data_IF_694437972136
#
_entry.id   IF_694437972136
#
_cell.length_a   1.000
_cell.length_b   1.000
_cell.length_c   1.000
_cell.angle_alpha   90.00
_cell.angle_beta   90.00
_cell.angle_gamma   90.00
#
_symmetry.space_group_name_H-M   'P 1'
#
loop_
_entity.id
_entity.type
_entity.pdbx_description
1 polymer ?
#
# COMPACT_ATOMS: atom_id res chain seq x y z
N UNK A 1 -48.26 66.85 -22.71
CA UNK A 1 -47.20 66.72 -23.10
C UNK A 1 -46.91 65.42 -23.17
N UNK A 2 -47.03 64.78 -24.81
CA UNK A 2 -47.14 63.68 -25.14
C UNK A 2 -45.83 62.90 -25.25
N UNK A 3 -45.88 61.98 -25.87
CA UNK A 3 -45.18 60.42 -26.10
C UNK A 3 -44.58 59.13 -24.94
N UNK A 4 -45.21 58.71 -25.24
CA UNK A 4 -44.86 57.08 -25.87
C UNK A 4 -43.35 56.54 -26.06
N UNK A 5 -43.19 55.49 -25.70
CA UNK A 5 -43.70 54.11 -26.25
C UNK A 5 -44.06 52.77 -25.33
N UNK A 6 -44.98 52.25 -25.40
CA UNK A 6 -45.40 50.69 -25.97
C UNK A 6 -44.07 49.33 -25.29
N UNK A 7 -44.92 48.67 -24.99
CA UNK A 7 -45.70 47.21 -25.37
C UNK A 7 -44.76 46.35 -24.99
N UNK A 8 -45.12 45.36 -24.04
CA UNK A 8 -46.40 44.44 -23.83
C UNK A 8 -45.73 43.01 -23.85
N UNK A 9 -45.79 41.81 -23.24
CA UNK A 9 -46.17 40.61 -23.33
C UNK A 9 -45.00 39.75 -23.56
N UNK A 10 -44.24 38.73 -22.76
CA UNK A 10 -45.47 37.97 -22.20
C UNK A 10 -45.73 36.30 -22.77
N UNK A 11 -44.56 35.37 -22.49
CA UNK A 11 -45.59 34.10 -22.81
C UNK A 11 -44.30 33.29 -21.98
N UNK A 12 -45.68 32.39 -21.36
CA UNK A 12 -45.59 30.90 -21.05
C UNK A 12 -45.25 30.04 -21.93
N UNK A 13 -45.49 28.23 -21.48
CA UNK A 13 -44.94 27.10 -22.54
C UNK A 13 -43.55 27.06 -22.29
N UNK A 14 -43.13 25.67 -21.84
CA UNK A 14 -43.58 24.64 -21.80
C UNK A 14 -42.40 23.59 -21.61
N UNK A 15 -43.07 22.43 -21.13
CA UNK A 15 -41.91 21.09 -20.38
C UNK A 15 -41.21 21.27 -21.54
N UNK A 16 -39.53 20.31 -21.45
CA UNK A 16 -39.65 19.65 -22.32
C UNK A 16 -38.26 18.68 -21.35
N UNK A 17 -38.73 17.42 -20.80
CA UNK A 17 -38.19 15.83 -20.67
C UNK A 17 -37.02 15.63 -21.43
N UNK A 18 -35.63 16.11 -21.03
CA UNK A 18 -34.43 15.41 -21.73
C UNK A 18 -33.97 14.45 -20.90
N UNK A 19 -35.07 12.82 -21.57
CA UNK A 19 -34.22 11.57 -21.15
C UNK A 19 -32.83 11.62 -21.46
N UNK A 20 -31.85 11.93 -21.08
CA UNK A 20 -30.57 11.49 -21.35
C UNK A 20 -30.32 10.05 -21.55
N UNK A 21 -30.99 9.17 -22.68
CA UNK A 21 -30.73 7.96 -22.93
C UNK A 21 -29.09 7.74 -23.06
N UNK A 22 -28.00 7.28 -22.18
CA UNK A 22 -27.01 6.80 -21.87
C UNK A 22 -26.63 5.97 -22.46
N UNK A 23 -26.55 5.53 -24.09
CA UNK A 23 -26.39 4.02 -24.18
C UNK A 23 -24.90 3.78 -23.70
N UNK A 24 -25.41 2.66 -23.00
CA UNK A 24 -23.86 1.98 -22.65
C UNK A 24 -23.27 1.19 -24.41
N UNK A 25 -22.20 1.46 -24.53
CA UNK A 25 -21.85 0.99 -25.98
C UNK A 25 -20.60 -0.44 -24.81
N UNK A 26 -21.08 -1.68 -25.38
CA UNK A 26 -20.61 -3.07 -24.55
C UNK A 26 -19.14 -2.81 -25.66
N UNK A 27 -18.06 -2.51 -25.06
CA UNK A 27 -16.66 -2.44 -25.92
C UNK A 27 -16.50 -3.66 -26.17
N UNK A 28 -16.33 -4.67 -26.79
CA UNK A 28 -15.45 -6.18 -27.15
C UNK A 28 -14.68 -6.13 -27.28
N UNK A 29 -13.36 -6.07 -25.91
CA UNK A 29 -12.17 -5.57 -26.73
C UNK A 29 -11.46 -7.44 -26.66
N UNK A 30 -11.77 -7.67 -28.20
CA UNK A 30 -10.98 -8.83 -28.57
C UNK A 30 -9.59 -9.22 -28.20
N UNK A 31 -9.21 -9.94 -27.29
CA UNK A 31 -7.69 -9.80 -26.98
C UNK A 31 -7.36 -10.64 -28.00
N UNK A 32 -6.39 -10.56 -29.20
CA UNK A 32 -5.76 -11.53 -29.57
C UNK A 32 -4.24 -11.82 -29.13
N UNK A 33 -4.09 -12.99 -28.69
CA UNK A 33 -2.87 -13.38 -28.26
C UNK A 33 -1.81 -13.59 -29.23
N UNK A 34 -0.69 -12.60 -29.13
CA UNK A 34 0.85 -13.07 -30.17
C UNK A 34 1.71 -14.11 -29.14
N UNK A 35 1.83 -15.00 -29.59
CA UNK A 35 2.66 -15.98 -28.91
C UNK A 35 4.14 -15.59 -29.52
N UNK A 36 5.36 -14.74 -29.38
CA UNK A 36 6.78 -14.86 -29.56
C UNK A 36 7.14 -16.22 -29.04
N UNK A 37 7.77 -17.54 -29.46
CA UNK A 37 8.28 -18.39 -29.47
C UNK A 37 10.02 -17.63 -29.88
N UNK A 38 11.03 -17.49 -28.65
CA UNK A 38 12.21 -17.65 -29.00
C UNK A 38 13.16 -18.76 -28.37
N UNK A 39 14.05 -19.13 -28.67
CA UNK A 39 14.62 -20.39 -28.31
C UNK A 39 16.18 -20.09 -28.91
N UNK A 40 16.65 -20.29 -27.72
CA UNK A 40 18.25 -19.78 -27.74
C UNK A 40 19.34 -20.43 -26.15
N UNK A 41 20.45 -20.99 -26.67
CA UNK A 41 21.47 -21.83 -25.62
C UNK A 41 22.24 -22.39 -26.25
N UNK A 42 23.32 -22.44 -25.35
CA UNK A 42 24.28 -21.63 -24.58
C UNK A 42 25.69 -21.58 -24.73
N UNK A 43 26.30 -20.55 -24.34
CA UNK A 43 27.78 -21.21 -23.60
C UNK A 43 28.40 -19.90 -22.48
N UNK A 44 28.19 -20.48 -21.68
CA UNK A 44 29.82 -20.78 -20.25
C UNK A 44 30.29 -19.45 -20.06
N UNK A 45 30.55 -19.46 -18.25
CA UNK A 45 31.04 -18.94 -17.21
C UNK A 45 30.52 -18.94 -15.87
N UNK A 46 31.08 -20.18 -15.25
CA UNK A 46 30.57 -20.69 -14.01
C UNK A 46 31.85 -19.92 -13.38
N UNK A 47 31.53 -19.25 -11.82
CA UNK A 47 31.73 -18.64 -11.03
C UNK A 47 30.79 -19.63 -9.39
N UNK A 48 31.66 -20.42 -8.90
CA UNK A 48 31.32 -20.96 -7.46
C UNK A 48 32.03 -20.08 -6.32
N UNK A 49 31.70 -19.70 -5.46
CA UNK A 49 31.93 -19.29 -4.62
C UNK A 49 31.21 -20.43 -3.05
N UNK A 50 31.71 -21.16 -2.63
CA UNK A 50 31.83 -22.17 -1.27
C UNK A 50 31.97 -21.70 0.25
N UNK A 51 30.67 -21.46 1.08
CA UNK A 51 31.58 -20.89 2.20
C UNK A 51 31.47 -21.82 3.35
N UNK A 52 32.24 -22.02 4.08
CA UNK A 52 32.64 -23.07 4.93
C UNK A 52 32.02 -22.78 6.01
N UNK A 53 31.38 -23.50 6.90
CA UNK A 53 31.19 -23.54 8.44
C UNK A 53 31.97 -24.24 9.15
N UNK A 54 32.98 -23.23 10.28
CA UNK A 54 34.41 -24.15 11.17
C UNK A 54 33.57 -24.21 12.62
N UNK A 55 33.59 -25.71 12.87
CA UNK A 55 33.45 -25.73 14.14
C UNK A 55 34.57 -25.48 15.20
N UNK A 56 34.39 -25.34 16.19
CA UNK A 56 35.31 -24.79 17.56
C UNK A 56 35.13 -25.68 18.73
N UNK A 57 36.49 -26.61 19.21
CA UNK A 57 36.05 -27.77 20.20
C UNK A 57 36.70 -26.81 21.26
N UNK A 58 36.04 -27.78 22.55
CA UNK A 58 36.68 -27.50 24.00
C UNK A 58 37.91 -27.98 24.04
N UNK A 59 38.55 -27.42 25.23
CA UNK A 59 38.94 -28.11 26.81
C UNK A 59 39.45 -27.38 27.53
N UNK A 60 39.52 -27.82 28.52
CA UNK A 60 40.26 -27.35 29.84
C UNK A 60 41.34 -26.97 30.17
N UNK A 61 42.06 -26.29 30.72
CA UNK A 61 42.27 -26.34 32.78
C UNK A 61 43.22 -25.23 33.21
N UNK A 62 43.09 -24.70 34.84
CA UNK A 62 44.30 -24.49 35.26
C UNK A 62 44.31 -22.98 36.36
N UNK A 63 43.74 -23.59 37.63
CA UNK A 63 43.77 -22.81 38.35
C UNK A 63 45.41 -22.58 39.38
N UNK A 64 46.56 -22.12 39.79
CA UNK A 64 46.03 -21.79 41.57
C UNK A 64 46.37 -19.97 42.47
N UNK A 65 45.58 -20.08 43.31
CA UNK A 65 45.80 -19.57 44.57
C UNK A 65 46.36 -18.00 44.96
N UNK A 66 45.58 -17.34 45.27
CA UNK A 66 45.98 -16.22 46.59
C UNK A 66 46.72 -15.34 46.76
N UNK A 67 46.56 -14.45 47.44
CA UNK A 67 46.77 -13.35 48.61
C UNK A 67 47.75 -12.55 48.09
N UNK A 68 47.76 -10.69 48.32
CA UNK A 68 47.15 -10.07 49.34
C UNK A 68 47.36 -8.31 49.27
N UNK A 69 46.43 -7.43 49.16
CA UNK A 69 46.48 -5.79 49.57
C UNK A 69 46.34 -5.18 48.46
N UNK A 70 45.42 -4.09 48.39
CA UNK A 70 45.06 -3.05 48.85
C UNK A 70 45.85 -2.06 47.97
N UNK A 71 45.80 -0.71 47.26
CA UNK A 71 44.26 0.15 47.30
C UNK A 71 44.40 0.52 45.97
N UNK A 72 42.61 0.54 45.37
CA UNK A 72 42.74 1.72 44.24
C UNK A 72 41.26 1.67 43.86
N UNK A 73 40.93 3.13 43.75
CA UNK A 73 39.77 3.62 43.55
C UNK A 73 39.11 3.29 42.69
N UNK A 74 37.53 2.80 43.28
CA UNK A 74 36.13 2.67 42.55
C UNK A 74 35.73 3.32 41.91
N UNK A 75 36.59 3.32 40.61
CA UNK A 75 35.70 3.99 39.19
C UNK A 75 34.41 3.11 38.66
N UNK A 76 33.48 3.64 38.71
CA UNK A 76 32.05 2.78 37.90
C UNK A 76 32.59 2.93 36.93
N UNK A 77 33.35 1.65 36.13
CA UNK A 77 33.22 0.99 34.73
C UNK A 77 31.55 1.19 34.42
N UNK A 78 31.05 2.76 33.33
CA UNK A 78 30.40 2.66 32.28
C UNK A 78 30.37 0.93 31.67
N UNK A 79 29.48 0.30 31.50
CA UNK A 79 29.43 -0.85 31.00
C UNK A 79 29.22 -0.40 29.62
N UNK A 80 30.13 0.05 28.67
CA UNK A 80 30.26 0.73 27.03
C UNK A 80 28.93 -0.25 26.20
N UNK A 81 27.90 0.04 26.48
CA UNK A 81 26.55 -0.57 25.63
C UNK A 81 27.84 -0.82 24.03
N UNK A 82 27.14 -2.36 23.48
CA UNK A 82 27.46 -2.51 22.40
C UNK A 82 26.98 -1.83 21.58
N UNK A 83 28.18 -1.44 20.81
CA UNK A 83 28.17 0.07 19.25
C UNK A 83 27.65 -1.13 18.45
N UNK A 84 26.68 -1.14 18.37
CA UNK A 84 25.67 -1.65 17.30
C UNK A 84 26.14 -0.79 15.81
N UNK A 85 26.86 -0.98 14.84
CA UNK A 85 27.25 -0.17 13.63
C UNK A 85 26.27 -0.31 12.59
N UNK A 86 25.58 0.52 12.79
CA UNK A 86 24.53 0.83 11.42
C UNK A 86 25.53 1.83 10.46
N UNK A 87 25.88 1.17 9.61
CA UNK A 87 26.39 1.86 8.41
C UNK A 87 25.64 3.04 7.50
N UNK A 88 24.26 2.95 8.15
CA UNK A 88 23.44 4.06 7.57
C UNK A 88 22.67 4.96 9.03
N UNK A 89 23.10 5.94 9.55
CA UNK A 89 22.32 6.59 10.58
C UNK A 89 21.18 7.35 9.77
N UNK A 90 19.94 7.23 9.88
CA UNK A 90 18.92 7.89 9.11
C UNK A 90 19.54 9.22 10.34
N UNK A 91 19.47 10.56 9.19
CA UNK A 91 19.41 11.72 9.63
C UNK A 91 18.02 11.77 10.21
N UNK A 92 17.57 11.75 11.60
CA UNK A 92 16.13 12.34 12.03
C UNK A 92 16.10 13.80 11.53
N UNK A 93 15.75 14.25 10.58
CA UNK A 93 15.30 15.56 10.23
C UNK A 93 14.89 16.00 12.02
N UNK A 94 15.97 17.01 12.14
CA UNK A 94 15.85 17.30 13.81
C UNK A 94 14.89 17.78 14.04
N UNK A 95 13.89 17.64 14.86
CA UNK A 95 12.21 18.08 15.23
C UNK A 95 11.08 17.49 14.14
N UNK A 96 11.47 17.07 13.05
CA UNK A 96 10.12 16.35 12.37
C UNK A 96 9.12 15.02 13.32
N UNK A 97 9.98 14.61 14.01
CA UNK A 97 8.76 13.79 15.19
C UNK A 97 8.21 15.00 16.18
N UNK A 98 9.25 15.92 16.83
CA UNK A 98 8.35 16.65 17.79
C UNK A 98 7.24 17.58 16.87
N UNK A 99 7.51 17.70 16.04
CA UNK A 99 6.10 18.53 14.79
C UNK A 99 5.33 18.16 14.57
N UNK A 100 5.30 16.36 14.09
CA UNK A 100 4.38 15.63 14.25
C UNK A 100 3.57 15.60 15.45
N UNK A 101 4.08 15.59 16.16
CA UNK A 101 3.67 15.08 17.88
C UNK A 101 3.09 16.12 18.15
N UNK A 102 3.38 17.69 17.79
CA UNK A 102 2.66 18.96 18.00
C UNK A 102 1.32 18.93 16.75
N UNK A 103 1.27 18.89 15.55
CA UNK A 103 0.52 18.52 14.61
C UNK A 103 -0.44 17.42 15.34
N UNK A 104 -0.32 16.19 15.98
CA UNK A 104 -1.50 15.90 16.14
C UNK A 104 -1.92 16.09 17.83
N UNK A 105 -1.48 16.77 18.52
CA UNK A 105 -1.72 17.19 19.88
C UNK A 105 -2.86 18.15 19.19
N UNK A 106 -2.69 19.03 18.49
CA UNK A 106 -3.64 19.93 17.85
C UNK A 106 -4.67 19.79 16.75
N UNK A 107 -4.31 18.64 16.53
CA UNK A 107 -6.10 17.95 15.42
C UNK A 107 -6.58 16.88 16.46
N UNK A 108 -6.35 16.69 17.71
CA UNK A 108 -6.79 16.06 18.55
C UNK A 108 -8.16 16.40 19.37
N UNK A 109 -7.65 17.49 19.60
CA UNK A 109 -8.57 18.78 20.36
C UNK A 109 -9.63 19.31 19.70
N UNK A 110 -9.74 19.03 18.61
CA UNK A 110 -10.94 19.41 17.50
C UNK A 110 -12.27 19.23 17.11
N UNK A 111 -12.95 19.63 16.88
CA UNK A 111 -14.45 18.25 16.39
C UNK A 111 -14.09 17.99 15.08
N UNK A 112 -14.74 17.69 14.69
CA UNK A 112 -14.53 16.38 13.35
C UNK A 112 -14.68 17.23 11.92
N UNK A 113 -15.12 18.83 12.05
CA UNK A 113 -15.43 19.32 11.38
C UNK A 113 -14.23 19.74 10.38
N UNK A 114 -14.73 19.59 9.09
CA UNK A 114 -13.76 20.22 8.10
C UNK A 114 -13.04 21.47 8.20
N UNK A 115 -13.58 22.55 8.69
CA UNK A 115 -13.14 24.19 8.69
C UNK A 115 -12.34 24.40 9.89
N UNK A 116 -12.67 23.33 11.28
CA UNK A 116 -12.05 23.56 12.03
C UNK A 116 -10.91 22.79 11.91
N UNK A 117 -10.47 21.70 11.62
CA UNK A 117 -9.52 20.73 11.48
C UNK A 117 -8.48 21.36 10.15
N UNK A 118 -8.89 21.97 9.23
CA UNK A 118 -8.16 22.49 7.87
C UNK A 118 -7.95 24.33 8.39
N UNK A 119 -8.46 24.58 9.17
CA UNK A 119 -8.12 25.95 10.03
C UNK A 119 -6.59 25.84 11.01
N UNK A 120 -7.20 24.97 11.45
CA UNK A 120 -6.10 24.68 12.80
C UNK A 120 -5.05 24.11 12.03
N UNK A 121 -4.66 23.28 10.74
CA UNK A 121 -3.88 22.85 9.87
C UNK A 121 -2.86 23.96 9.31
N UNK A 122 -3.92 24.70 8.76
CA UNK A 122 -3.31 26.23 8.33
C UNK A 122 -2.60 26.86 8.55
N UNK A 123 -2.70 27.13 10.53
CA UNK A 123 -2.40 27.98 11.29
C UNK A 123 -1.26 26.68 11.73
N UNK A 124 -0.89 25.85 11.63
CA UNK A 124 0.21 25.07 12.10
C UNK A 124 1.01 25.61 11.10
N UNK A 125 0.86 25.68 9.96
CA UNK A 125 1.98 25.49 8.60
C UNK A 125 2.46 27.27 8.51
N UNK A 126 1.28 27.93 9.36
CA UNK A 126 1.76 29.50 8.80
C UNK A 126 3.05 29.83 9.22
N UNK A 127 3.75 29.52 10.12
CA UNK A 127 5.18 29.66 10.58
C UNK A 127 6.38 29.10 10.00
N UNK A 128 5.90 28.14 8.87
CA UNK A 128 7.19 27.43 8.37
C UNK A 128 7.40 27.45 7.15
N UNK A 129 8.51 27.53 7.17
CA UNK A 129 9.71 28.50 6.05
C UNK A 129 9.06 27.65 4.09
N UNK A 130 8.62 25.68 4.74
CA UNK A 130 8.54 25.27 3.74
C UNK A 130 7.28 24.07 4.13
N UNK A 131 6.84 23.41 3.84
CA UNK A 131 5.66 22.86 3.47
C UNK A 131 6.61 21.37 4.60
N UNK A 132 6.14 21.19 5.71
CA UNK A 132 6.94 20.15 6.55
C UNK A 132 5.82 18.81 6.27
N UNK A 133 6.33 17.69 5.21
CA UNK A 133 6.08 16.94 4.54
C UNK A 133 6.50 15.76 5.25
N UNK A 134 7.35 16.06 5.82
CA UNK A 134 8.06 14.50 6.38
C UNK A 134 7.49 14.51 8.04
N UNK A 135 6.80 15.97 8.35
CA UNK A 135 6.57 15.94 9.56
C UNK A 135 4.84 15.39 9.92
N UNK A 136 3.88 15.88 8.80
CA UNK A 136 2.57 15.58 7.88
C UNK A 136 2.86 13.73 8.02
N UNK A 137 3.54 13.42 7.13
CA UNK A 137 3.80 12.10 7.14
C UNK A 137 4.18 10.93 7.99
N UNK A 138 4.39 11.52 8.99
CA UNK A 138 5.03 11.02 10.56
C UNK A 138 4.08 10.64 11.65
N UNK A 139 3.12 12.06 11.32
CA UNK A 139 1.79 12.46 11.91
C UNK A 139 0.96 11.45 11.34
N UNK A 140 0.48 11.02 10.12
CA UNK A 140 -0.20 9.94 9.63
C UNK A 140 0.02 8.46 9.73
N UNK A 141 1.31 8.23 9.71
CA UNK A 141 1.99 7.06 10.67
C UNK A 141 1.17 6.57 12.17
N UNK A 142 1.53 7.56 12.54
CA UNK A 142 1.02 7.34 14.06
C UNK A 142 -0.21 7.65 14.04
N UNK A 143 -1.00 8.37 13.87
CA UNK A 143 -2.41 8.34 13.85
C UNK A 143 -3.29 6.85 12.87
N UNK A 144 -2.09 6.47 11.87
CA UNK A 144 -2.60 4.50 11.49
C UNK A 144 -2.64 3.90 12.65
N UNK A 145 -1.74 4.13 13.26
CA UNK A 145 -1.41 3.19 14.24
C UNK A 145 -2.00 3.47 15.65
N UNK A 146 -2.94 4.13 15.68
CA UNK A 146 -4.08 5.08 16.92
C UNK A 146 -4.93 4.52 16.24
N UNK A 147 -5.38 4.19 15.20
CA UNK A 147 -6.61 3.70 14.22
C UNK A 147 -7.44 5.09 14.21
N UNK A 148 -6.94 6.23 13.93
CA UNK A 148 -8.29 7.47 13.88
C UNK A 148 -7.93 7.88 12.63
N UNK A 149 -9.02 6.85 12.07
CA UNK A 149 -8.79 6.58 10.56
C UNK A 149 -9.79 8.03 10.00
N UNK A 150 -10.82 9.03 10.61
CA UNK A 150 -11.28 10.06 10.59
C UNK A 150 -9.69 11.14 10.10
N UNK A 151 -9.72 11.17 11.37
CA UNK A 151 -8.00 12.32 11.44
C UNK A 151 -7.21 11.66 10.25
N UNK A 152 -6.60 10.33 10.20
CA UNK A 152 -5.93 9.98 8.84
C UNK A 152 -6.48 10.53 7.65
N UNK A 153 -7.59 10.63 7.20
CA UNK A 153 -8.69 11.41 6.00
C UNK A 153 -8.18 12.83 6.41
N UNK A 154 -8.73 13.28 7.46
CA UNK A 154 -8.49 14.72 7.32
C UNK A 154 -6.86 15.30 7.26
N UNK A 155 -5.80 14.88 7.47
CA UNK A 155 -4.65 15.42 7.64
C UNK A 155 -4.66 14.85 6.30
N UNK A 156 -4.50 14.12 5.71
CA UNK A 156 -4.18 13.55 4.29
C UNK A 156 -5.13 13.91 3.22
N UNK A 157 -6.25 14.39 3.09
CA UNK A 157 -6.86 15.56 2.34
C UNK A 157 -6.15 16.65 1.81
N UNK A 158 -5.64 16.98 3.49
CA UNK A 158 -5.53 18.39 3.90
C UNK A 158 -3.96 18.55 3.08
N UNK A 159 -3.45 17.71 3.41
CA UNK A 159 -2.10 17.28 2.45
C UNK A 159 -2.19 17.64 1.15
N UNK A 160 -3.10 17.12 0.41
CA UNK A 160 -2.99 16.92 -1.32
C UNK A 160 -4.02 18.02 -1.72
N UNK A 161 -4.88 18.82 -0.73
CA UNK A 161 -5.53 19.99 -1.27
C UNK A 161 -4.32 21.46 -1.15
N UNK A 162 -3.42 20.92 -0.62
CA UNK A 162 -1.63 22.03 -0.95
C UNK A 162 -1.25 21.48 -1.79
N UNK A 163 -1.18 20.10 -2.45
CA UNK A 163 -0.36 20.25 -3.76
C UNK A 163 0.57 19.78 -3.14
N UNK A 164 0.63 19.17 -1.67
CA UNK A 164 1.49 18.71 -0.57
C UNK A 164 1.76 17.04 -0.50
N UNK A 165 2.58 16.51 -1.02
CA UNK A 165 2.65 15.35 -0.40
C UNK A 165 1.56 14.02 -1.30
N UNK A 166 1.72 14.17 -2.60
CA UNK A 166 0.88 13.68 -3.77
C UNK A 166 1.32 12.36 -3.96
N UNK A 167 2.10 11.82 -2.70
CA UNK A 167 2.61 9.92 -2.73
C UNK A 167 2.26 8.79 -3.01
N UNK A 168 2.41 8.05 -3.14
CA UNK A 168 2.34 6.72 -3.05
C UNK A 168 1.64 6.30 -1.80
N UNK A 169 2.17 6.86 -0.90
CA UNK A 169 2.20 6.44 0.79
C UNK A 169 1.39 7.01 1.33
N UNK A 170 0.93 8.44 0.62
CA UNK A 170 -0.36 9.03 1.52
C UNK A 170 -1.28 8.77 0.43
N UNK A 171 -1.92 8.24 -0.77
CA UNK A 171 -2.57 7.82 -1.35
C UNK A 171 -3.09 6.52 -0.42
N UNK A 172 -1.91 5.33 -0.22
CA UNK A 172 -2.29 4.07 0.50
C UNK A 172 -2.57 4.36 1.42
N UNK A 173 -2.47 5.74 2.76
CA UNK A 173 -2.76 5.91 3.75
C UNK A 173 -4.23 6.21 3.78
N UNK A 174 -4.57 7.47 2.79
CA UNK A 174 -6.23 7.53 2.21
C UNK A 174 -6.85 6.35 2.01
N UNK A 175 -6.67 5.59 0.83
CA UNK A 175 -7.16 3.78 0.78
C UNK A 175 -7.49 3.27 2.26
N UNK A 176 -6.66 2.95 2.65
CA UNK A 176 -6.60 2.14 4.09
C UNK A 176 -7.72 2.96 4.87
N UNK A 177 -7.74 3.87 4.68
CA UNK A 177 -8.48 5.18 5.99
C UNK A 177 -10.26 5.11 5.37
N UNK A 178 -10.52 5.33 4.49
CA UNK A 178 -11.49 5.08 3.41
C UNK A 178 -12.06 3.38 3.88
N UNK A 179 -10.98 2.58 3.52
CA UNK A 179 -11.68 0.82 4.07
C UNK A 179 -12.04 0.68 5.46
N UNK A 180 -11.24 1.09 6.39
CA UNK A 180 -11.56 1.35 8.10
C UNK A 180 -12.58 1.99 8.09
N UNK A 181 -13.09 3.07 7.58
CA UNK A 181 -13.90 4.09 8.17
C UNK A 181 -15.46 4.07 7.22
N UNK A 182 -15.58 2.67 6.49
CA UNK A 182 -16.42 2.78 5.54
C UNK A 182 -17.32 3.06 4.81
N UNK A 183 -16.39 4.14 3.63
CA UNK A 183 -16.26 4.76 2.94
C UNK A 183 -16.11 4.50 1.18
N UNK A 184 -16.85 3.45 1.13
CA UNK A 184 -16.37 2.91 -0.40
C UNK A 184 -16.16 3.71 -1.47
N UNK A 185 -17.07 4.32 -1.63
CA UNK A 185 -17.82 5.66 -2.95
C UNK A 185 -16.74 6.69 -3.09
N UNK A 186 -16.23 6.94 -1.63
CA UNK A 186 -14.80 7.99 -1.68
C UNK A 186 -13.36 7.26 -1.83
N UNK A 187 -13.42 6.04 -1.47
CA UNK A 187 -12.25 5.18 -2.03
C UNK A 187 -12.23 4.96 -3.64
N UNK A 188 -13.17 4.88 -4.00
CA UNK A 188 -13.49 4.31 -5.81
C UNK A 188 -13.12 6.09 -6.30
N UNK A 189 -13.64 6.58 -5.96
CA UNK A 189 -13.34 8.36 -6.66
C UNK A 189 -11.93 8.86 -6.49
N UNK A 190 -11.48 8.04 -5.58
CA UNK A 190 -10.21 8.68 -5.03
C UNK A 190 -9.00 7.58 -6.22
N UNK A 191 -9.58 6.26 -5.90
CA UNK A 191 -8.65 5.13 -7.11
C UNK A 191 -8.80 5.47 -8.67
N UNK A 192 -10.07 6.50 -8.77
CA UNK A 192 -10.17 6.47 -10.15
C UNK A 192 -9.50 7.69 -10.45
N UNK A 193 -9.40 8.77 -9.84
CA UNK A 193 -8.53 10.23 -9.68
C UNK A 193 -7.36 9.20 -9.76
N UNK A 194 -6.74 8.48 -8.88
CA UNK A 194 -4.89 7.77 -9.43
C UNK A 194 -5.00 7.12 -10.57
N UNK A 195 -5.68 6.53 -10.89
CA UNK A 195 -5.78 5.63 -12.34
C UNK A 195 -5.97 7.03 -13.61
N UNK A 196 -6.34 8.22 -13.47
CA UNK A 196 -6.38 8.93 -14.52
C UNK A 196 -4.58 9.47 -14.34
N UNK A 197 -4.53 10.04 -13.47
CA UNK A 197 -3.30 10.93 -13.40
C UNK A 197 -2.20 10.09 -13.78
N UNK A 198 -2.19 8.58 -12.73
CA UNK A 198 -0.55 8.55 -12.55
C UNK A 198 -0.53 6.57 -13.46
N UNK A 199 -1.22 6.51 -14.67
CA UNK A 199 -0.95 5.34 -15.49
C UNK A 199 -0.21 4.82 -15.90
N UNK A 200 1.07 4.91 -15.97
CA UNK A 200 2.70 4.34 -15.82
C UNK A 200 3.40 3.66 -14.73
N UNK A 201 2.97 4.21 -13.21
CA UNK A 201 3.44 4.47 -12.20
C UNK A 201 2.49 3.87 -10.76
N UNK A 202 1.41 3.34 -11.19
CA UNK A 202 0.23 2.46 -9.81
C UNK A 202 1.16 1.63 -9.19
N UNK A 203 2.05 1.36 -8.00
CA UNK A 203 2.48 0.44 -7.14
C UNK A 203 1.75 -0.57 -7.24
N UNK A 204 2.04 -1.87 -7.03
CA UNK A 204 1.88 -3.16 -6.65
C UNK A 204 0.70 -3.22 -5.41
N UNK A 205 1.29 -2.20 -4.24
CA UNK A 205 0.63 -2.06 -3.03
C UNK A 205 -0.79 -1.21 -2.97
N UNK A 206 -0.78 -0.59 -4.23
CA UNK A 206 -1.99 0.29 -4.43
C UNK A 206 -3.27 -0.60 -5.18
N UNK A 207 -2.65 -1.58 -5.45
CA UNK A 207 -3.57 -2.24 -6.37
C UNK A 207 -3.92 -3.79 -5.18
N UNK A 208 -3.14 -4.08 -4.45
CA UNK A 208 -3.42 -5.03 -2.91
C UNK A 208 -4.25 -4.29 -2.18
N UNK A 209 -3.95 -2.93 -2.45
CA UNK A 209 -5.03 -2.80 -1.38
C UNK A 209 -6.58 -2.07 -1.61
N UNK A 210 -6.38 -1.94 -2.61
CA UNK A 210 -8.12 -1.75 -3.42
C UNK A 210 -8.93 -3.20 -3.51
N UNK A 211 -7.84 -4.08 -3.82
CA UNK A 211 -8.50 -5.56 -3.98
C UNK A 211 -8.95 -5.95 -2.20
N UNK A 212 -8.17 -5.67 -1.41
CA UNK A 212 -7.95 -5.49 -0.01
C UNK A 212 -9.75 -5.16 0.66
N UNK A 213 -9.83 -3.76 -0.13
CA UNK A 213 -10.86 -3.21 0.27
C UNK A 213 -11.89 -3.89 -0.39
N UNK A 214 -11.91 -3.77 -1.37
CA UNK A 214 -13.25 -4.47 -2.23
C UNK A 214 -13.72 -5.86 -1.24
N UNK A 215 -12.40 -6.58 -1.11
CA UNK A 215 -12.75 -7.76 -0.20
C UNK A 215 -13.47 -7.45 0.84
N UNK A 216 -12.91 -6.66 1.76
CA UNK A 216 -13.69 -6.42 2.87
C UNK A 216 -15.31 -6.19 2.98
N UNK A 217 -15.57 -5.42 1.70
CA UNK A 217 -17.02 -4.92 1.75
C UNK A 217 -17.72 -6.06 0.55
N UNK A 218 -17.20 -7.03 0.31
CA UNK A 218 -17.90 -7.91 -0.29
C UNK A 218 -17.87 -8.36 -1.87
N UNK A 219 -17.39 -6.66 -2.50
CA UNK A 219 -17.50 -6.45 -3.93
C UNK A 219 -16.90 -7.29 -4.78
N UNK A 220 -17.19 -8.65 -4.89
CA UNK A 220 -16.59 -9.64 -5.91
C UNK A 220 -16.25 -9.12 -7.20
N UNK A 221 -17.17 -8.85 -7.91
CA UNK A 221 -17.40 -7.96 -9.31
C UNK A 221 -15.86 -6.67 -9.58
N UNK A 222 -15.97 -5.76 -8.59
CA UNK A 222 -15.06 -4.71 -8.12
C UNK A 222 -12.97 -5.55 -8.01
N UNK A 223 -13.36 -6.38 -7.67
CA UNK A 223 -11.94 -7.68 -7.03
C UNK A 223 -11.82 -8.39 -8.63
N UNK A 224 -12.11 -8.42 -9.56
CA UNK A 224 -12.33 -9.33 -10.92
C UNK A 224 -11.80 -7.72 -12.00
N UNK A 225 -12.66 -6.81 -11.86
CA UNK A 225 -12.26 -5.46 -12.58
C UNK A 225 -10.83 -5.03 -12.14
N UNK A 226 -10.74 -4.66 -11.09
CA UNK A 226 -8.86 -3.74 -10.68
C UNK A 226 -8.40 -5.67 -11.01
N UNK A 227 -8.57 -6.58 -10.44
CA UNK A 227 -7.33 -7.55 -10.84
C UNK A 227 -7.21 -7.58 -12.34
N UNK A 228 -7.94 -7.44 -13.42
CA UNK A 228 -8.08 -7.48 -14.94
C UNK A 228 -6.94 -5.72 -14.99
N UNK A 229 -7.48 -4.85 -14.32
CA UNK A 229 -6.08 -3.62 -15.02
C UNK A 229 -5.14 -4.11 -14.52
N UNK A 230 -4.73 -4.78 -13.30
CA UNK A 230 -3.70 -5.37 -12.72
C UNK A 230 -2.59 -6.42 -13.45
N UNK A 231 -3.51 -6.95 -14.20
CA UNK A 231 -2.41 -7.75 -15.85
C UNK A 231 -2.27 -7.13 -16.96
N UNK A 232 -3.31 -6.00 -17.38
CA UNK A 232 -3.18 -5.21 -18.09
C UNK A 232 -1.74 -4.62 -18.04
N UNK A 233 -1.89 -3.48 -16.98
CA UNK A 233 -0.58 -2.95 -16.57
C UNK A 233 0.64 -3.98 -16.11
N UNK A 234 0.57 -4.92 -16.45
CA UNK A 234 1.62 -5.99 -15.81
C UNK A 234 1.96 -6.47 -14.51
N UNK A 235 1.54 -6.13 -13.58
CA UNK A 235 1.69 -5.63 -12.24
C UNK A 235 1.27 -7.14 -11.87
N UNK A 236 2.55 -7.74 -10.88
CA UNK A 236 2.54 -8.81 -10.81
C UNK A 236 1.92 -9.11 -9.25
N UNK A 237 0.77 -9.89 -9.21
CA UNK A 237 0.00 -10.07 -7.61
C UNK A 237 1.01 -10.67 -6.77
N UNK A 238 0.43 -10.46 -5.59
CA UNK A 238 1.71 -10.94 -4.39
C UNK A 238 0.40 -12.17 -3.69
N UNK A 239 1.00 -12.96 -3.39
CA UNK A 239 0.21 -14.60 -2.46
C UNK A 239 -2.00 -13.71 -2.12
N UNK A 240 -1.63 -13.10 -0.97
CA UNK A 240 -2.52 -12.19 -0.67
C UNK A 240 -3.96 -11.97 -1.73
N UNK A 241 -3.34 -11.41 -2.54
CA UNK A 241 -4.46 -10.53 -3.95
C UNK A 241 -4.53 -11.72 -4.65
N UNK A 242 -3.94 -12.93 -5.03
CA UNK A 242 -3.96 -14.07 -5.68
C UNK A 242 -5.14 -14.68 -5.03
N UNK A 243 -4.84 -14.99 -3.65
CA UNK A 243 -6.16 -15.54 -2.94
C UNK A 243 -7.38 -15.06 -2.73
N UNK A 244 -7.62 -13.88 -2.94
CA UNK A 244 -8.70 -13.18 -3.02
C UNK A 244 -9.42 -12.76 -3.96
N UNK A 245 -8.58 -12.47 -5.06
CA UNK A 245 -9.11 -13.18 -6.56
C UNK A 245 -9.67 -14.41 -6.80
N UNK A 246 -9.12 -15.62 -6.41
CA UNK A 246 -9.85 -16.56 -6.55
C UNK A 246 -10.64 -17.13 -5.83
N UNK A 247 -10.73 -16.22 -4.42
CA UNK A 247 -12.12 -16.41 -3.62
C UNK A 247 -13.29 -15.55 -4.53
N UNK A 248 -12.60 -14.21 -4.87
CA UNK A 248 -14.24 -13.95 -5.88
C UNK A 248 -14.33 -14.43 -7.41
N UNK A 249 -13.53 -14.89 -7.82
CA UNK A 249 -13.65 -16.30 -9.12
C UNK A 249 -14.65 -17.20 -8.34
N UNK A 250 -14.21 -18.07 -7.23
CA UNK A 250 -15.03 -19.13 -6.57
C UNK A 250 -16.45 -18.81 -6.23
N UNK A 251 -16.74 -17.86 -5.58
CA UNK A 251 -17.89 -17.00 -5.58
C UNK A 251 -19.02 -16.69 -6.69
N UNK A 252 -17.87 -16.41 -7.95
CA UNK A 252 -18.56 -15.84 -8.70
C UNK A 252 -18.96 -17.05 -9.88
N UNK A 253 -18.83 -17.98 -9.57
CA UNK A 253 -18.75 -19.45 -10.29
C UNK A 253 -17.91 -19.65 -11.34
N UNK A 254 -16.83 -18.89 -11.33
CA UNK A 254 -16.00 -18.80 -12.26
C UNK A 254 -14.66 -19.98 -11.50
N UNK A 255 -14.95 -21.16 -11.61
CA UNK A 255 -13.75 -21.96 -11.31
C UNK A 255 -12.84 -22.56 -11.99
N UNK A 256 -12.97 -22.05 -13.40
CA UNK A 256 -11.85 -22.50 -14.36
C UNK A 256 -10.72 -21.60 -14.31
N UNK A 257 -11.47 -20.19 -14.39
CA UNK A 257 -10.33 -18.80 -14.18
C UNK A 257 -9.96 -18.94 -13.16
N UNK A 258 -10.59 -19.24 -11.91
CA UNK A 258 -9.87 -19.28 -10.38
C UNK A 258 -8.20 -20.41 -10.50
N UNK A 259 -8.54 -22.02 -11.29
CA UNK A 259 -7.90 -22.91 -11.67
C UNK A 259 -6.56 -22.19 -12.00
N UNK A 260 -7.12 -21.18 -13.34
CA UNK A 260 -5.86 -20.70 -14.47
C UNK A 260 -4.79 -19.48 -13.53
N UNK A 261 -5.76 -18.95 -12.70
CA UNK A 261 -4.85 -17.95 -11.95
C UNK A 261 -3.97 -18.25 -10.77
N UNK A 262 -4.54 -19.68 -10.04
CA UNK A 262 -3.59 -20.36 -9.03
C UNK A 262 -2.32 -20.78 -10.01
N UNK A 263 -3.05 -21.63 -10.68
CA UNK A 263 -1.66 -22.02 -12.11
C UNK A 263 -0.93 -20.96 -12.32
N UNK A 264 -0.76 -19.94 -12.68
CA UNK A 264 0.18 -19.05 -13.24
C UNK A 264 0.84 -18.29 -11.82
N UNK A 265 0.39 -17.78 -10.80
CA UNK A 265 0.31 -16.87 -9.66
C UNK A 265 0.76 -17.76 -8.95
N UNK A 266 0.06 -18.99 -8.40
CA UNK A 266 -0.14 -19.22 -7.12
C UNK A 266 2.08 -19.72 -6.37
N UNK A 267 1.85 -19.50 -5.24
CA UNK A 267 2.86 -19.97 -4.70
C UNK A 267 3.48 -21.31 -4.55
N UNK A 268 4.20 -21.58 -5.35
CA UNK A 268 5.08 -22.85 -5.74
C UNK A 268 5.54 -23.56 -4.17
N UNK A 269 5.81 -22.73 -3.33
CA UNK A 269 6.02 -23.03 -2.22
C UNK A 269 5.28 -22.15 -1.19
N UNK A 270 5.53 -22.88 -0.04
CA UNK A 270 4.55 -22.50 1.31
C UNK A 270 6.21 -22.81 2.34
N UNK A 271 6.39 -22.15 3.58
CA UNK A 271 7.28 -22.58 4.58
C UNK A 271 6.79 -23.10 5.59
N UNK A 272 7.00 -24.04 6.17
CA UNK A 272 5.76 -24.53 6.91
C UNK A 272 7.25 -24.76 8.45
N UNK A 273 7.01 -24.44 10.01
CA UNK A 273 7.58 -24.47 11.12
C UNK A 273 7.17 -26.77 11.09
N UNK A 274 8.42 -27.37 11.07
CA UNK A 274 8.39 -28.61 11.91
C UNK A 274 9.16 -28.74 12.77
N UNK A 275 9.17 -29.32 13.83
CA UNK A 275 9.71 -29.10 15.39
C UNK A 275 10.84 -28.14 15.22
N UNK A 276 10.31 -26.72 15.57
CA UNK A 276 11.41 -25.79 15.44
C UNK A 276 12.25 -25.70 14.15
N UNK A 277 12.14 -26.05 13.21
CA UNK A 277 12.64 -25.98 11.86
C UNK A 277 12.02 -25.57 10.68
N UNK A 278 12.43 -24.59 10.10
CA UNK A 278 11.51 -23.94 8.76
C UNK A 278 11.82 -24.75 7.38
N UNK A 279 10.84 -25.79 7.47
CA UNK A 279 11.00 -26.64 5.93
C UNK A 279 10.61 -25.41 4.70
N UNK A 280 10.70 -25.58 3.68
CA UNK A 280 9.94 -25.29 2.31
C UNK A 280 9.51 -26.43 1.90
N UNK A 281 8.49 -26.74 1.80
CA UNK A 281 7.50 -27.47 1.31
C UNK A 281 6.84 -26.91 -0.33
N UNK A 282 6.59 -27.97 -1.45
CA UNK A 282 6.54 -27.75 -2.38
C UNK A 282 4.85 -27.47 -2.33
N UNK A 283 3.69 -26.92 -2.85
CA UNK A 283 2.47 -26.95 -2.95
C UNK A 283 1.91 -27.50 -4.23
N UNK A 284 1.71 -29.26 -3.54
CA UNK A 284 1.54 -30.08 -4.49
C UNK A 284 0.53 -29.04 -5.68
N UNK A 285 0.80 -29.04 -7.11
CA UNK A 285 0.50 -29.15 -8.31
C UNK A 285 -0.59 -30.17 -8.63
N UNK A 286 -1.90 -30.45 -8.72
CA UNK A 286 -3.05 -31.26 -9.02
C UNK A 286 -2.49 -31.84 -10.53
N UNK A 287 -2.14 -32.83 -10.78
CA UNK A 287 -1.02 -33.44 -12.43
C UNK A 287 -2.21 -33.11 -12.89
N UNK A 288 -2.67 -32.41 -14.04
CA UNK A 288 -3.07 -32.42 -14.90
C UNK A 288 -2.93 -31.86 -16.33
N UNK A 289 -1.42 -32.77 -16.41
CA UNK A 289 -0.72 -32.86 -17.41
C UNK A 289 -1.43 -33.76 -18.27
N UNK A 290 -2.19 -32.85 -19.25
CA UNK A 290 -2.69 -33.31 -20.58
C UNK A 290 -1.89 -33.55 -21.41
N UNK A 291 -1.76 -34.96 -22.12
CA UNK A 291 -1.21 -35.39 -22.78
C UNK A 291 -1.21 -34.74 -24.30
N UNK A 292 -0.43 -33.62 -24.94
CA UNK A 292 -0.50 -33.65 -26.00
C UNK A 292 0.76 -34.61 -26.56
N UNK A 293 0.64 -35.98 -26.92
CA UNK A 293 0.81 -36.82 -27.84
C UNK A 293 -0.37 -37.34 -28.82
N UNK A 294 -0.82 -36.84 -29.90
CA UNK A 294 -0.78 -37.58 -31.33
C UNK A 294 -0.70 -35.65 -32.63
#
# INVERSE_FOLDING_TARGET
>A
MENAMLLSSGYSIGCHLYSSSCKISKSQKKIGFLIFTAKANPSHGKLVMNSSYRKRSSKLSGEPQTSSNTIEKRTTVKKAGKREHHLWKKRDSAGSGQKALNLIRIISDLPNEKEAVYGALNKWIAWETEFPVIAAAKALRILRKRSQWKRVIQVAKWMLSKGQGATMGTYDALLLAFDMDQRVDEAEALWNMILHTHKRSISKQLFSRMISLYDHHGMKDKIIEVFADMEELRVRPDDDTVRRVAYAFQELGQEEKKNLLVRKYGCKWKYIHFKGERIRVRRDASSEEEDDES
#
